data_IF_739843793630
#
_entry.id   IF_739843793630
#
_cell.length_a   1.000
_cell.length_b   1.000
_cell.length_c   1.000
_cell.angle_alpha   90.00
_cell.angle_beta   90.00
_cell.angle_gamma   90.00
#
_symmetry.space_group_name_H-M   'P 1'
#
loop_
_entity.id
_entity.type
_entity.pdbx_description
1 polymer ?
#
# COMPACT_ATOMS: atom_id res chain seq x y z
N UNK A 1 5.83 25.19 7.91
CA UNK A 1 5.97 25.06 9.49
C UNK A 1 5.24 23.42 9.88
N UNK A 2 4.32 23.23 8.84
CA UNK A 2 3.37 21.38 8.84
C UNK A 2 3.94 20.46 8.47
N UNK A 3 5.19 20.41 6.84
CA UNK A 3 5.64 19.14 6.72
C UNK A 3 6.94 19.07 7.94
N UNK A 4 7.49 19.98 8.41
CA UNK A 4 8.48 19.80 9.65
C UNK A 4 7.98 19.29 10.76
N UNK A 5 7.32 19.65 11.31
CA UNK A 5 6.46 18.93 12.20
C UNK A 5 5.68 17.65 11.96
N UNK A 6 5.14 17.53 11.08
CA UNK A 6 4.54 16.28 10.80
C UNK A 6 5.62 15.07 10.52
N UNK A 7 7.04 15.62 9.80
CA UNK A 7 7.66 14.74 10.04
C UNK A 7 8.78 14.09 10.86
N UNK A 8 8.61 15.24 12.07
CA UNK A 8 9.18 14.62 13.56
C UNK A 8 8.19 14.20 14.28
N UNK A 9 7.04 14.26 14.02
CA UNK A 9 5.92 13.52 15.00
C UNK A 9 5.93 12.10 13.97
N UNK A 10 5.50 11.65 12.76
CA UNK A 10 5.43 10.10 12.22
C UNK A 10 6.33 10.09 11.86
N UNK A 11 7.88 10.83 11.53
CA UNK A 11 9.52 10.06 11.05
C UNK A 11 9.42 9.86 9.39
N UNK A 12 8.17 10.45 8.70
CA UNK A 12 8.59 10.50 7.21
C UNK A 12 8.66 9.34 6.77
N UNK A 13 9.68 8.73 6.34
CA UNK A 13 10.20 7.30 5.46
C UNK A 13 10.80 6.34 6.53
N UNK A 14 11.24 7.44 7.70
CA UNK A 14 11.71 6.34 8.78
C UNK A 14 10.43 5.60 9.70
N UNK A 15 9.24 4.60 8.66
CA UNK A 15 8.55 4.23 9.47
C UNK A 15 8.68 3.34 10.60
N UNK A 16 8.12 3.89 11.85
CA UNK A 16 7.96 2.83 12.68
C UNK A 16 7.35 2.53 13.61
N UNK A 17 6.59 1.15 12.87
CA UNK A 17 5.05 0.18 12.81
C UNK A 17 5.45 -1.01 12.71
N UNK A 18 4.56 -2.00 12.87
CA UNK A 18 4.41 -3.25 12.28
C UNK A 18 3.09 -3.60 11.94
N UNK A 19 3.09 -4.40 10.83
CA UNK A 19 1.29 -4.85 10.58
C UNK A 19 0.91 -4.06 9.76
N UNK A 20 1.64 -3.52 8.76
CA UNK A 20 0.94 -2.08 8.26
C UNK A 20 1.32 -2.52 6.39
N UNK A 21 0.31 -2.59 5.41
CA UNK A 21 0.57 -2.98 3.86
C UNK A 21 0.45 -1.29 3.04
N UNK A 22 1.49 -1.33 2.66
CA UNK A 22 1.43 0.20 1.56
C UNK A 22 1.22 -0.53 0.17
N UNK A 23 -0.36 -0.17 -0.04
CA UNK A 23 -0.34 -0.52 -1.73
C UNK A 23 -0.92 0.79 -2.37
N UNK A 24 -0.62 0.77 -3.63
CA UNK A 24 -0.29 1.77 -4.31
C UNK A 24 -0.83 1.50 -5.81
N UNK A 25 -1.69 2.43 -6.19
CA UNK A 25 -1.37 1.87 -8.20
C UNK A 25 -0.08 2.76 -9.21
N UNK A 26 0.17 2.34 -9.72
CA UNK A 26 1.02 3.04 -10.69
C UNK A 26 0.74 4.68 -11.38
N UNK A 27 -0.77 4.72 -11.89
CA UNK A 27 -1.53 5.43 -12.45
C UNK A 27 -1.59 6.29 -11.58
N UNK A 28 -1.58 6.35 -10.49
CA UNK A 28 -2.07 6.81 -8.76
C UNK A 28 -1.03 8.05 -9.14
N UNK A 29 -0.87 9.49 -9.27
CA UNK A 29 0.28 10.24 -8.62
C UNK A 29 0.90 10.32 -7.60
N UNK A 30 0.09 10.14 -6.70
CA UNK A 30 0.54 9.75 -5.09
C UNK A 30 1.53 9.05 -4.95
N UNK A 31 1.78 8.05 -5.90
CA UNK A 31 2.37 7.09 -5.21
C UNK A 31 4.08 7.10 -4.97
N UNK A 32 4.23 8.35 -6.05
CA UNK A 32 5.81 9.04 -5.67
C UNK A 32 6.20 9.41 -3.93
N UNK A 33 4.94 10.20 -3.47
CA UNK A 33 5.33 10.13 -1.93
C UNK A 33 5.20 9.08 -1.32
N UNK A 34 4.33 8.05 -1.51
CA UNK A 34 4.49 6.72 -0.83
C UNK A 34 5.42 5.35 -0.53
N UNK A 35 5.14 4.56 0.11
CA UNK A 35 6.31 3.21 0.07
C UNK A 35 5.58 2.40 -1.13
N UNK A 36 6.76 2.26 -1.95
CA UNK A 36 6.33 1.46 -3.06
C UNK A 36 7.17 0.12 -3.08
N UNK A 37 8.01 0.05 -2.37
CA UNK A 37 9.31 -1.04 -1.82
C UNK A 37 8.88 -1.28 -0.53
N UNK A 38 9.00 -2.88 -0.38
CA UNK A 38 8.82 -3.53 0.64
C UNK A 38 10.10 -3.12 1.89
N UNK A 39 9.59 -2.45 3.17
CA UNK A 39 10.61 -2.18 3.91
C UNK A 39 11.29 -2.88 5.02
N UNK A 40 10.17 -4.30 5.12
CA UNK A 40 10.63 -5.26 6.13
C UNK A 40 9.52 -6.60 5.51
N UNK A 41 9.59 -7.39 6.62
CA UNK A 41 8.68 -8.52 6.81
C UNK A 41 6.89 -8.31 6.67
N UNK A 42 6.92 -7.22 7.87
CA UNK A 42 5.52 -6.84 8.10
C UNK A 42 5.54 -5.54 7.80
N UNK A 43 5.93 -5.02 7.15
CA UNK A 43 6.17 -3.68 6.16
C UNK A 43 6.28 -3.96 4.46
N UNK A 44 5.31 -4.53 4.39
CA UNK A 44 5.23 -4.84 2.97
C UNK A 44 4.59 -4.06 2.20
N UNK A 45 4.83 -3.63 0.78
CA UNK A 45 4.68 -2.50 -0.10
C UNK A 45 4.20 -3.31 -1.05
N UNK A 46 2.83 -3.16 -1.92
CA UNK A 46 2.16 -4.06 -3.04
C UNK A 46 2.00 -2.80 -4.08
N UNK A 47 2.67 -2.84 -5.22
CA UNK A 47 2.64 -1.85 -5.94
C UNK A 47 1.93 -2.39 -7.30
N UNK A 48 0.79 -1.73 -7.63
CA UNK A 48 -0.23 -2.37 -8.32
C UNK A 48 -0.05 -1.81 -9.98
N UNK A 49 0.76 -2.30 -10.70
CA UNK A 49 0.71 -1.86 -12.61
C UNK A 49 -0.82 -1.60 -12.83
N UNK A 50 -0.66 -0.61 -13.51
CA UNK A 50 -1.92 0.07 -14.36
C UNK A 50 -3.25 0.51 -13.68
N UNK A 51 -2.66 0.53 -12.59
CA UNK A 51 -3.86 0.59 -11.42
C UNK A 51 -4.05 2.35 -10.66
N UNK A 52 -4.89 2.85 -10.43
CA UNK A 52 -5.29 4.47 -10.16
C UNK A 52 -5.21 4.45 -8.52
N UNK A 53 -5.80 5.70 -8.01
CA UNK A 53 -5.98 6.14 -7.01
C UNK A 53 -6.51 4.76 -5.72
N UNK A 54 -6.21 4.31 -5.42
CA UNK A 54 -7.18 2.98 -4.32
C UNK A 54 -7.60 2.31 -5.04
N UNK A 55 -7.45 2.15 -6.30
CA UNK A 55 -8.64 0.63 -6.93
C UNK A 55 -8.55 -1.11 -6.16
N UNK A 56 -7.47 -1.18 -5.12
CA UNK A 56 -7.59 -2.08 -4.19
C UNK A 56 -8.57 -1.98 -3.29
N UNK A 57 -9.20 -0.97 -3.03
CA UNK A 57 -10.14 -1.12 -1.30
C UNK A 57 -11.39 -0.60 -2.42
N UNK A 58 -11.80 -0.52 -3.84
CA UNK A 58 -12.87 -0.04 -4.59
C UNK A 58 -13.88 -1.54 -4.79
N UNK A 59 -15.20 -1.81 -4.85
CA UNK A 59 -15.71 -3.09 -4.88
C UNK A 59 -14.59 -3.79 -6.48
N UNK A 60 -14.86 -4.94 -5.80
CA UNK A 60 -14.35 -6.01 -7.33
C UNK A 60 -15.36 -6.07 -8.10
N UNK A 61 -15.10 -6.12 -9.88
CA UNK A 61 -15.83 -5.90 -10.90
C UNK A 61 -15.01 -6.87 -11.90
N UNK A 62 -15.88 -7.27 -12.81
CA UNK A 62 -15.55 -8.33 -13.46
C UNK A 62 -14.38 -7.78 -15.00
N UNK A 63 -14.54 -6.74 -14.71
CA UNK A 63 -13.38 -5.72 -15.42
C UNK A 63 -12.32 -5.27 -15.04
N UNK A 64 -12.09 -5.81 -13.73
CA UNK A 64 -10.77 -5.39 -12.96
C UNK A 64 -9.34 -6.04 -13.36
N UNK A 65 -8.25 -5.58 -13.75
CA UNK A 65 -7.18 -6.30 -14.26
C UNK A 65 -6.55 -7.53 -13.35
N UNK A 66 -5.64 -8.27 -14.16
CA UNK A 66 -5.63 -9.40 -13.48
C UNK A 66 -4.28 -8.77 -11.93
N UNK A 67 -3.65 -7.57 -12.05
CA UNK A 67 -2.52 -7.32 -11.14
C UNK A 67 -3.60 -6.41 -10.09
N UNK A 68 -5.16 -5.99 -10.09
CA UNK A 68 -5.80 -5.47 -8.84
C UNK A 68 -6.19 -6.65 -8.10
N UNK A 69 -6.49 -8.15 -9.23
CA UNK A 69 -6.76 -9.06 -8.58
C UNK A 69 -5.88 -9.68 -7.70
N UNK A 70 -4.61 -10.09 -8.02
CA UNK A 70 -3.92 -10.75 -7.66
C UNK A 70 -3.21 -9.66 -6.20
N UNK A 71 -2.89 -8.24 -6.52
CA UNK A 71 -2.91 -7.26 -5.47
C UNK A 71 -3.77 -7.86 -4.09
N UNK A 72 -5.38 -7.50 -4.48
CA UNK A 72 -6.71 -8.03 -3.37
C UNK A 72 -6.26 -9.65 -2.85
N UNK A 73 -5.33 -10.49 -3.36
CA UNK A 73 -5.46 -11.91 -3.09
C UNK A 73 -4.20 -11.47 -1.99
N UNK A 74 -3.19 -11.10 -2.43
CA UNK A 74 -2.00 -10.72 -1.75
C UNK A 74 -2.47 -10.14 -0.35
N UNK A 75 -2.87 -8.86 -0.21
CA UNK A 75 -3.68 -8.50 0.82
C UNK A 75 -3.84 -9.44 1.85
N UNK A 76 -5.45 -9.95 1.42
CA UNK A 76 -6.08 -11.07 2.16
C UNK A 76 -5.46 -12.46 2.68
N UNK A 77 -4.15 -12.64 2.33
CA UNK A 77 -3.66 -13.66 2.65
C UNK A 77 -2.69 -13.41 3.65
N UNK A 78 -1.98 -12.02 3.56
CA UNK A 78 -1.05 -11.36 4.60
C UNK A 78 -2.33 -10.88 5.73
N UNK A 79 -3.30 -10.26 5.50
CA UNK A 79 -4.54 -10.37 6.73
C UNK A 79 -4.64 -11.67 7.17
N UNK A 80 -4.99 -12.98 6.27
CA UNK A 80 -5.02 -14.18 7.11
C UNK A 80 -4.05 -14.41 8.44
N UNK A 81 -2.47 -14.56 7.50
CA UNK A 81 -1.95 -14.66 8.29
C UNK A 81 -1.85 -13.74 10.04
N UNK A 82 -2.10 -12.36 9.81
CA UNK A 82 -2.00 -11.65 11.07
C UNK A 82 -3.26 -11.52 12.13
N UNK A 83 -4.24 -12.38 11.75
CA UNK A 83 -5.71 -12.67 12.34
C UNK A 83 -5.25 -14.23 12.98
N UNK A 84 -4.52 -15.09 12.54
CA UNK A 84 -4.25 -16.07 13.43
C UNK A 84 -3.59 -16.39 14.92
#
# INVERSE_FOLDING_TARGET
MGVMSTNLYYRGFNVRGSKIIFSSGSFDPWHILGITKDISKDLPAIFIKGEGHCSDLSERRDTDSAELIQAREKIFHILQKWLK
#
